data_IF_290872975959
#
_entry.id   IF_290872975959
#
_cell.length_a   1.000
_cell.length_b   1.000
_cell.length_c   1.000
_cell.angle_alpha   90.00
_cell.angle_beta   90.00
_cell.angle_gamma   90.00
#
_symmetry.space_group_name_H-M   'P 1'
#
loop_
_entity.id
_entity.type
_entity.pdbx_description
1 polymer ?
#
# COMPACT_ATOMS: atom_id res chain seq x y z
N UNK A 1 16.25 -5.66 5.73
CA UNK A 1 14.88 -5.35 5.18
C UNK A 1 14.10 -6.19 4.87
N UNK A 2 13.07 -5.82 5.56
CA UNK A 2 12.06 -7.07 4.69
C UNK A 2 11.03 -6.27 4.34
N UNK A 3 10.06 -6.48 3.06
CA UNK A 3 9.48 -6.03 2.07
C UNK A 3 8.10 -6.84 1.57
N UNK A 4 7.27 -6.06 2.39
CA UNK A 4 5.86 -6.52 2.38
C UNK A 4 4.76 -6.54 1.16
N UNK A 5 4.16 -7.28 0.54
CA UNK A 5 3.55 -7.13 -0.69
C UNK A 5 4.72 -6.99 -2.01
N UNK A 6 5.76 -7.60 -1.89
CA UNK A 6 7.10 -7.25 -2.51
C UNK A 6 6.63 -7.64 -4.15
N UNK A 7 5.64 -7.75 -4.49
CA UNK A 7 5.24 -8.37 -5.86
C UNK A 7 6.79 -9.60 -6.81
N UNK A 8 6.93 -8.99 -7.74
CA UNK A 8 8.07 -9.22 -8.16
C UNK A 8 9.51 -8.93 -7.85
N UNK A 9 9.43 -8.08 -7.01
CA UNK A 9 10.64 -7.59 -6.17
C UNK A 9 11.49 -6.21 -6.86
N UNK A 10 10.61 -5.25 -7.34
CA UNK A 10 11.02 -4.30 -8.18
C UNK A 10 12.23 -3.21 -6.85
N UNK A 11 11.12 -3.02 -6.34
CA UNK A 11 12.04 -1.86 -5.41
C UNK A 11 13.31 -2.97 -4.53
N UNK A 12 13.07 -4.33 -4.19
CA UNK A 12 14.57 -5.05 -3.34
C UNK A 12 15.27 -5.13 -4.62
N UNK A 13 15.28 -4.89 -6.16
CA UNK A 13 15.96 -4.89 -6.69
C UNK A 13 16.89 -3.56 -6.93
N UNK A 14 15.97 -2.58 -6.99
CA UNK A 14 16.94 -1.05 -6.98
C UNK A 14 17.54 -1.18 -5.39
N UNK A 15 16.63 -1.27 -4.62
CA UNK A 15 17.23 -1.37 -3.22
C UNK A 15 19.00 -1.85 -2.83
N UNK A 16 18.93 -2.97 -3.24
CA UNK A 16 20.02 -4.04 -3.48
C UNK A 16 20.87 -3.34 -4.12
N UNK A 17 20.96 -2.55 -5.64
CA UNK A 17 21.74 -2.20 -6.83
C UNK A 17 22.56 -0.48 -6.09
N UNK A 18 21.37 -0.01 -4.97
CA UNK A 18 22.20 0.98 -4.39
C UNK A 18 22.86 0.76 -3.70
N UNK A 19 23.11 -0.62 -2.89
CA UNK A 19 24.33 -0.97 -1.77
C UNK A 19 23.84 0.06 -0.73
N UNK A 20 23.07 0.11 0.19
CA UNK A 20 22.85 0.96 1.11
C UNK A 20 23.41 0.32 2.39
N UNK A 21 24.56 0.86 3.66
CA UNK A 21 25.55 0.25 4.46
C UNK A 21 24.46 -0.94 5.53
N UNK A 22 23.06 -0.82 5.55
CA UNK A 22 22.67 -1.73 6.45
C UNK A 22 22.44 -3.05 5.75
N UNK A 23 22.56 -3.14 4.19
CA UNK A 23 22.69 -4.37 3.88
C UNK A 23 23.84 -5.17 3.45
N UNK A 24 25.20 -4.32 3.74
CA UNK A 24 26.45 -5.24 3.97
C UNK A 24 26.64 -6.04 4.45
N UNK A 25 25.59 -6.69 6.06
CA UNK A 25 25.58 -7.70 6.53
C UNK A 25 24.02 -8.29 6.67
N UNK A 26 23.46 -7.43 5.95
CA UNK A 26 22.17 -7.72 6.16
C UNK A 26 21.50 -8.90 5.14
N UNK A 27 19.98 -8.93 4.93
CA UNK A 27 19.37 -9.71 4.22
C UNK A 27 17.85 -8.48 3.48
N UNK A 28 18.06 -8.77 2.10
CA UNK A 28 16.56 -7.93 1.78
C UNK A 28 15.37 -9.47 1.97
N UNK A 29 14.73 -9.37 2.94
CA UNK A 29 13.24 -10.33 2.60
C UNK A 29 12.28 -9.83 2.10
N UNK A 30 12.02 -10.56 0.53
CA UNK A 30 11.00 -10.04 0.05
C UNK A 30 9.48 -10.93 0.90
N UNK A 31 7.90 -10.05 0.98
CA UNK A 31 7.47 -11.31 1.33
C UNK A 31 6.28 -11.21 0.29
N UNK A 32 6.07 -11.94 -0.08
CA UNK A 32 4.66 -11.77 -1.41
C UNK A 32 3.79 -13.52 -1.20
N UNK A 33 2.63 -12.89 -0.90
CA UNK A 33 1.53 -14.29 -1.14
C UNK A 33 1.17 -14.62 -2.48
N UNK A 34 1.11 -14.03 -3.26
CA UNK A 34 1.18 -14.48 -4.63
C UNK A 34 2.51 -15.69 -5.16
N UNK A 35 2.16 -17.36 -4.74
CA UNK A 35 3.44 -17.99 -5.55
C UNK A 35 4.01 -17.33 -6.97
N UNK A 36 2.84 -16.86 -7.71
CA UNK A 36 3.14 -16.90 -9.38
C UNK A 36 4.17 -15.30 -9.39
N UNK A 37 3.98 -14.30 -8.40
CA UNK A 37 4.57 -13.20 -8.47
C UNK A 37 5.97 -13.63 -7.93
N UNK A 38 5.98 -14.64 -6.71
CA UNK A 38 7.16 -15.38 -5.76
C UNK A 38 8.43 -15.30 -6.86
N UNK A 39 7.42 -16.27 -7.52
CA UNK A 39 8.73 -17.15 -9.00
C UNK A 39 9.44 -15.96 -9.76
N UNK A 40 8.81 -14.92 -9.89
CA UNK A 40 9.68 -14.03 -10.48
C UNK A 40 10.75 -12.66 -9.62
N UNK A 41 11.06 -13.56 -8.61
CA UNK A 41 11.83 -12.42 -7.59
C UNK A 41 13.04 -12.91 -8.17
N UNK A 42 14.02 -11.56 -7.67
CA UNK A 42 15.42 -12.05 -7.62
C UNK A 42 15.60 -12.84 -6.52
N UNK A 43 16.84 -13.58 -7.02
CA UNK A 43 17.34 -14.77 -6.07
C UNK A 43 19.11 -14.61 -5.98
N UNK A 44 19.92 -14.93 -5.15
CA UNK A 44 20.85 -14.60 -5.12
C UNK A 44 21.32 -14.23 -3.31
N UNK A 45 22.59 -13.48 -3.51
CA UNK A 45 23.55 -13.64 -2.41
C UNK A 45 22.52 -12.15 -2.51
N UNK A 46 22.20 -11.62 -0.87
CA UNK A 46 21.23 -10.74 -0.46
C UNK A 46 20.04 -10.69 0.03
N UNK A 47 19.03 -12.17 -1.48
CA UNK A 47 18.21 -11.49 -1.39
C UNK A 47 17.43 -12.81 -0.74
N UNK A 48 16.30 -12.99 -0.08
CA UNK A 48 15.54 -14.02 0.08
C UNK A 48 14.26 -13.60 0.19
N UNK A 49 13.08 -14.61 -0.47
CA UNK A 49 12.02 -14.42 -0.66
C UNK A 49 11.18 -15.70 0.79
N UNK A 50 10.00 -14.92 0.55
CA UNK A 50 8.82 -15.63 1.60
C UNK A 50 7.01 -15.74 1.07
N UNK A 51 6.45 -16.58 1.97
CA UNK A 51 5.07 -16.28 1.64
C UNK A 51 4.60 -15.25 2.59
N UNK A 52 5.38 -15.49 3.84
CA UNK A 52 4.82 -14.24 5.07
C UNK A 52 5.95 -13.69 5.43
N UNK A 53 5.67 -12.61 6.47
CA UNK A 53 6.55 -12.01 7.88
C UNK A 53 7.06 -13.13 8.29
N UNK A 54 8.27 -13.38 9.45
CA UNK A 54 8.43 -13.81 9.79
C UNK A 54 7.84 -13.64 11.51
N UNK A 55 7.63 -14.51 12.12
CA UNK A 55 6.71 -14.53 13.52
C UNK A 55 7.49 -13.43 14.47
N UNK A 56 8.87 -13.31 14.46
CA UNK A 56 9.67 -12.40 15.08
C UNK A 56 10.73 -12.21 14.83
N UNK A 57 12.02 -11.81 15.58
CA UNK A 57 13.53 -11.71 15.70
C UNK A 57 13.90 -10.73 14.44
N UNK A 58 12.78 -9.84 13.95
CA UNK A 58 13.69 -9.11 12.95
C UNK A 58 14.35 -7.79 13.44
N UNK A 59 15.46 -7.48 13.37
CA UNK A 59 16.16 -6.39 13.30
C UNK A 59 16.69 -5.67 12.41
N UNK A 60 15.32 -4.62 12.20
CA UNK A 60 15.44 -3.42 10.78
C UNK A 60 14.38 -3.00 10.35
N UNK A 61 14.12 -3.04 9.45
CA UNK A 61 13.11 -2.40 8.62
C UNK A 61 11.89 -3.26 8.35
N UNK A 62 10.55 -2.94 8.18
CA UNK A 62 10.00 -3.82 7.67
C UNK A 62 8.92 -2.44 6.63
N UNK A 63 8.70 -2.70 5.33
CA UNK A 63 8.10 -1.52 4.49
C UNK A 63 7.41 -2.51 3.90
N UNK A 64 6.16 -1.76 4.37
CA UNK A 64 5.25 -1.53 3.25
C UNK A 64 4.46 -0.36 2.22
N UNK A 65 4.93 -1.18 1.14
CA UNK A 65 4.40 -0.18 -0.19
C UNK A 65 2.79 -0.22 -0.99
N UNK A 66 1.62 0.55 -0.80
CA UNK A 66 0.95 0.29 -1.28
C UNK A 66 0.13 -1.21 -1.37
N UNK A 67 0.56 -1.35 0.15
CA UNK A 67 -0.36 -2.76 0.85
C UNK A 67 -1.51 -2.81 1.53
N UNK A 68 -1.72 -1.49 2.27
CA UNK A 68 -2.65 -1.70 3.26
C UNK A 68 -3.75 -1.59 2.72
N UNK A 69 -4.01 -0.72 1.51
CA UNK A 69 -4.83 -0.29 0.75
C UNK A 69 -5.39 -1.40 -0.15
N UNK A 70 -4.73 -2.66 -0.47
CA UNK A 70 -5.10 -3.75 -0.88
C UNK A 70 -5.82 -4.83 -0.28
N UNK A 71 -5.91 -4.46 1.48
CA UNK A 71 -6.42 -5.65 2.27
C UNK A 71 -7.83 -5.59 2.16
N UNK A 72 -7.95 -7.12 2.68
CA UNK A 72 -9.82 -6.95 2.57
C UNK A 72 -10.31 -5.88 3.86
N UNK A 73 -11.14 -5.84 3.68
CA UNK A 73 -11.77 -4.41 4.66
C UNK A 73 -13.64 -4.80 4.50
N UNK A 74 -14.25 -4.66 5.53
CA UNK A 74 -15.49 -4.10 5.38
C UNK A 74 -15.94 -3.01 5.24
N UNK A 75 -17.56 -3.00 4.74
CA UNK A 75 -18.13 -1.43 4.51
C UNK A 75 -19.12 -1.21 5.89
N UNK A 76 -19.39 0.16 5.82
CA UNK A 76 -20.65 0.01 6.78
C UNK A 76 -21.17 1.74 5.82
N UNK A 77 -22.50 1.49 6.16
CA UNK A 77 -23.54 2.39 5.61
C UNK A 77 -24.65 3.36 6.46
N UNK A 78 -24.40 4.24 6.87
CA UNK A 78 -25.37 4.92 7.79
C UNK A 78 -26.74 4.49 7.49
N UNK A 79 -27.62 4.24 8.39
CA UNK A 79 -29.37 3.83 8.32
C UNK A 79 -29.95 4.29 9.38
N UNK A 80 -30.41 5.95 9.35
CA UNK A 80 -31.09 6.59 10.11
C UNK A 80 -29.96 6.78 11.25
N UNK A 81 -30.20 6.27 12.85
CA UNK A 81 -28.93 6.58 13.99
C UNK A 81 -28.09 5.16 14.09
N UNK A 82 -27.84 4.04 13.07
CA UNK A 82 -26.77 3.61 13.05
C UNK A 82 -26.33 3.13 12.07
N UNK A 83 -24.74 2.57 12.13
CA UNK A 83 -24.09 2.05 10.99
C UNK A 83 -24.26 0.69 11.15
N UNK A 84 -24.82 -0.17 9.75
CA UNK A 84 -25.29 -1.59 9.17
C UNK A 84 -23.76 -1.71 7.91
N UNK A 85 -23.59 -3.23 8.43
CA UNK A 85 -22.86 -3.88 7.54
C UNK A 85 -23.11 -3.59 5.64
N UNK A 86 -22.63 -3.61 5.12
CA UNK A 86 -22.85 -3.30 3.76
C UNK A 86 -22.38 -4.76 3.17
N UNK A 87 -23.51 -5.49 2.52
CA UNK A 87 -22.92 -7.19 2.18
C UNK A 87 -23.08 -6.75 0.79
N UNK A 88 -22.88 -8.25 -0.03
CA UNK A 88 -23.24 -8.30 -1.20
C UNK A 88 -24.27 -9.32 -1.62
N UNK A 89 -25.03 -8.91 -2.01
CA UNK A 89 -26.09 -9.83 -2.04
C UNK A 89 -26.47 -10.29 -3.59
N UNK A 90 -27.53 -11.12 -3.93
CA UNK A 90 -27.94 -11.60 -5.35
C UNK A 90 -29.58 -11.18 -5.83
N UNK A 91 -29.66 -10.13 -6.45
CA UNK A 91 -31.45 -10.18 -6.84
C UNK A 91 -31.11 -10.29 -8.70
N UNK A 92 -32.20 -11.09 -9.25
CA UNK A 92 -31.83 -11.60 -10.68
C UNK A 92 -30.88 -11.72 -11.10
N UNK A 93 -30.12 -12.41 -11.06
CA UNK A 93 -28.92 -13.03 -11.19
C UNK A 93 -27.29 -11.77 -11.34
N UNK A 94 -28.34 -10.57 -10.47
CA UNK A 94 -27.00 -9.58 -10.06
C UNK A 94 -26.37 -9.40 -8.61
N UNK A 95 -25.06 -9.31 -9.20
CA UNK A 95 -24.68 -8.74 -7.47
C UNK A 95 -25.35 -7.26 -7.45
N UNK A 96 -25.72 -7.39 -6.11
CA UNK A 96 -26.19 -6.22 -5.36
C UNK A 96 -25.57 -6.00 -3.93
N UNK A 97 -25.42 -4.57 -3.52
CA UNK A 97 -25.23 -3.73 -2.21
C UNK A 97 -26.61 -4.13 -1.12
N UNK A 98 -26.21 -5.03 -0.33
CA UNK A 98 -27.49 -4.75 0.57
C UNK A 98 -27.21 -4.58 2.25
N UNK A 99 -27.78 -3.87 2.84
CA UNK A 99 -27.89 -3.21 4.10
C UNK A 99 -27.78 -4.78 4.88
N UNK A 100 -27.09 -5.20 5.47
CA UNK A 100 -26.99 -6.24 6.66
C UNK A 100 -26.79 -5.84 8.46
N UNK A 101 -26.63 -6.96 9.24
CA UNK A 101 -26.78 -6.39 10.43
C UNK A 101 -26.16 -5.07 11.07
N UNK A 102 -26.84 -4.29 12.25
CA UNK A 102 -26.14 -3.35 12.85
C UNK A 102 -24.51 -3.72 13.48
N UNK A 103 -23.66 -3.04 13.34
CA UNK A 103 -22.03 -2.71 13.27
C UNK A 103 -22.10 -1.40 14.07
N UNK A 104 -20.99 -2.08 15.26
CA UNK A 104 -20.07 -0.63 16.07
C UNK A 104 -19.17 -0.19 14.55
N UNK A 105 -19.12 0.95 14.25
CA UNK A 105 -18.06 1.64 13.24
C UNK A 105 -16.67 1.07 14.62
N UNK A 106 -15.78 1.19 13.65
CA UNK A 106 -14.18 1.05 14.24
C UNK A 106 -14.09 1.84 14.91
N UNK A 107 -13.87 3.19 15.04
CA UNK A 107 -13.78 4.00 15.90
C UNK A 107 -15.05 5.31 16.24
N UNK A 108 -15.30 6.07 16.85
CA UNK A 108 -16.32 6.60 17.33
C UNK A 108 -16.67 7.51 16.78
N UNK A 109 -18.01 7.74 15.96
CA UNK A 109 -18.09 8.04 14.86
C UNK A 109 -19.60 8.22 14.52
N UNK A 110 -20.33 8.91 14.89
CA UNK A 110 -21.79 9.12 14.43
C UNK A 110 -22.39 8.93 12.82
N UNK A 111 -23.12 7.79 12.95
CA UNK A 111 -23.69 8.24 11.62
C UNK A 111 -24.73 9.10 11.01
N UNK A 112 -24.34 9.71 9.76
CA UNK A 112 -25.08 10.89 8.77
C UNK A 112 -25.24 10.53 7.54
N UNK A 113 -26.60 10.72 7.11
CA UNK A 113 -26.89 10.01 6.19
C UNK A 113 -26.33 10.62 4.95
N UNK A 114 -26.24 8.93 4.32
CA UNK A 114 -25.69 8.30 2.62
C UNK A 114 -24.20 8.58 3.04
N UNK A 115 -23.94 8.66 4.77
CA UNK A 115 -21.95 8.38 5.09
C UNK A 115 -22.17 6.65 4.73
N UNK A 116 -20.78 6.81 4.22
CA UNK A 116 -20.00 5.51 4.58
C UNK A 116 -18.74 5.52 4.76
N UNK A 117 -17.81 4.72 5.04
CA UNK A 117 -16.48 3.87 6.17
C UNK A 117 -16.32 2.78 6.21
N UNK A 118 -15.19 2.79 5.75
CA UNK A 118 -14.67 1.43 5.69
C UNK A 118 -14.48 1.04 7.00
N UNK A 119 -14.67 -0.38 7.25
CA UNK A 119 -13.66 -1.30 8.57
C UNK A 119 -12.46 -1.53 8.09
N UNK A 120 -11.39 -1.63 8.59
CA UNK A 120 -10.28 -1.87 7.88
C UNK A 120 -9.62 -2.69 9.24
N UNK A 121 -10.15 -3.61 10.32
CA UNK A 121 -9.88 -4.60 10.34
C UNK A 121 -8.92 -5.63 10.46
N UNK A 122 -8.30 -5.94 8.89
CA UNK A 122 -7.77 -6.56 8.15
C UNK A 122 -5.85 -6.04 8.65
N UNK A 123 -6.21 -4.37 8.34
CA UNK A 123 -4.79 -3.57 7.70
C UNK A 123 -4.44 -3.60 9.74
N UNK A 124 -5.42 -3.06 10.27
CA UNK A 124 -5.16 -2.72 11.62
C UNK A 124 -4.49 -4.13 12.40
N UNK A 125 -4.87 -5.29 12.18
CA UNK A 125 -4.36 -6.82 12.26
C UNK A 125 -2.85 -6.83 11.91
N UNK A 126 -2.96 -6.71 10.49
CA UNK A 126 -1.78 -6.91 9.58
C UNK A 126 -0.65 -5.69 10.51
N UNK A 127 -0.55 -5.01 10.32
CA UNK A 127 0.28 -3.72 11.14
C UNK A 127 0.18 -3.91 12.50
N UNK A 128 -0.22 -4.51 13.40
CA UNK A 128 0.05 -4.79 14.67
C UNK A 128 0.95 -6.25 14.67
N UNK A 129 0.54 -7.43 13.69
CA UNK A 129 1.82 -8.29 13.49
C UNK A 129 2.89 -7.59 13.16
N UNK A 130 2.88 -6.93 12.35
CA UNK A 130 3.98 -6.13 11.44
C UNK A 130 4.88 -6.07 12.53
N UNK A 131 4.32 -5.14 13.34
CA UNK A 131 4.75 -4.63 14.73
C UNK A 131 5.41 -5.96 15.69
N UNK A 132 4.66 -6.62 16.00
CA UNK A 132 5.19 -8.26 16.95
C UNK A 132 6.39 -8.77 16.70
N UNK A 133 6.44 -8.49 15.32
CA UNK A 133 7.83 -9.30 14.66
C UNK A 133 8.68 -8.63 14.76
N UNK A 134 8.92 -7.17 15.01
CA UNK A 134 10.38 -6.68 15.44
C UNK A 134 11.03 -6.84 16.22
N UNK A 135 11.89 -7.23 16.82
CA UNK A 135 12.76 -7.16 18.05
C UNK A 135 13.13 -5.85 18.35
N UNK A 136 13.71 -5.36 17.26
CA UNK A 136 14.19 -3.64 17.02
C UNK A 136 14.09 -3.58 15.78
N UNK A 137 13.57 -1.93 15.68
CA UNK A 137 13.75 -0.90 14.05
C UNK A 137 12.12 -0.40 13.74
N UNK A 138 12.08 -0.46 12.81
CA UNK A 138 11.18 0.07 12.44
C UNK A 138 9.98 -0.70 11.70
N UNK A 139 8.34 0.03 11.28
CA UNK A 139 7.55 -0.76 10.36
C UNK A 139 7.48 1.35 9.60
N UNK A 140 8.00 0.96 8.12
CA UNK A 140 7.50 1.64 7.48
C UNK A 140 5.89 1.21 6.60
N UNK A 141 4.96 2.31 6.78
CA UNK A 141 3.87 2.35 5.52
C UNK A 141 3.79 3.08 4.41
N UNK A 142 3.88 3.16 3.63
CA UNK A 142 3.96 4.18 2.51
C UNK A 142 2.16 3.80 1.68
N UNK A 143 1.20 4.55 1.58
CA UNK A 143 0.00 4.23 1.39
C UNK A 143 -0.86 5.56 1.38
N UNK A 144 -1.94 5.52 0.61
CA UNK A 144 -3.10 6.78 0.49
C UNK A 144 -3.59 6.60 1.31
N UNK A 145 -3.97 7.59 2.01
CA UNK A 145 -4.33 7.84 3.37
C UNK A 145 -5.69 9.07 3.63
N UNK A 146 -6.55 8.59 4.40
CA UNK A 146 -7.45 9.50 5.36
C UNK A 146 -7.55 8.92 6.50
N UNK A 147 -8.42 10.10 7.21
CA UNK A 147 -9.64 9.76 8.35
C UNK A 147 -10.62 9.17 8.10
N UNK A 148 -10.94 8.09 9.39
CA UNK A 148 -13.09 7.49 9.21
C UNK A 148 -13.33 9.26 9.21
N UNK A 149 -13.23 9.68 9.66
CA UNK A 149 -14.06 11.17 9.90
C UNK A 149 -14.49 11.38 8.19
N UNK A 150 -13.10 11.91 7.89
CA UNK A 150 -13.22 12.42 6.08
C UNK A 150 -13.92 11.60 5.25
N UNK A 151 -13.16 10.61 5.29
CA UNK A 151 -14.03 9.28 4.59
C UNK A 151 -15.65 9.82 4.52
N UNK A 152 -16.20 9.47 5.66
CA UNK A 152 -17.78 9.44 5.80
C UNK A 152 -18.27 11.09 5.21
N UNK A 153 -17.62 11.98 4.79
CA UNK A 153 -17.94 13.22 4.57
C UNK A 153 -17.69 13.27 3.53
N UNK A 154 -17.00 12.24 2.49
CA UNK A 154 -16.86 12.18 0.85
C UNK A 154 -17.86 11.39 0.05
N UNK A 155 -18.33 11.47 -0.75
CA UNK A 155 -18.54 10.12 -2.05
C UNK A 155 -17.86 8.87 -1.77
N UNK A 156 -18.10 7.65 -1.70
CA UNK A 156 -17.87 6.51 -1.61
C UNK A 156 -16.76 6.62 -2.77
N UNK A 157 -17.04 6.52 -3.77
CA UNK A 157 -15.73 6.78 -5.08
C UNK A 157 -14.51 7.59 -5.43
N UNK A 158 -14.70 8.28 -4.15
CA UNK A 158 -13.39 8.91 -3.73
C UNK A 158 -12.01 8.44 -3.19
N UNK A 159 -12.67 7.51 -2.52
CA UNK A 159 -11.79 6.67 -1.37
C UNK A 159 -11.80 5.30 -1.45
N UNK A 160 -13.17 4.87 -2.29
CA UNK A 160 -12.91 3.60 -2.60
C UNK A 160 -13.00 3.47 -4.29
N UNK A 161 -12.19 2.95 -4.88
CA UNK A 161 -11.85 2.83 -6.37
C UNK A 161 -11.60 1.22 -7.00
N UNK A 162 -11.69 1.32 -8.09
CA UNK A 162 -11.37 0.02 -8.58
C UNK A 162 -10.72 0.78 -9.86
N UNK A 163 -9.72 -0.58 -10.22
CA UNK A 163 -9.30 -0.79 -11.28
C UNK A 163 -9.25 -1.64 -12.23
N UNK A 164 -8.99 -1.24 -13.30
CA UNK A 164 -9.14 -2.37 -14.62
C UNK A 164 -8.02 -2.06 -15.63
N UNK A 165 -6.79 -2.81 -16.09
CA UNK A 165 -5.88 -2.45 -17.26
C UNK A 165 -5.27 -0.79 -16.81
N UNK A 166 -5.25 -0.65 -15.50
CA UNK A 166 -5.05 0.40 -14.94
C UNK A 166 -5.94 1.53 -15.71
N UNK A 167 -6.72 1.46 -15.79
CA UNK A 167 -7.97 2.53 -16.24
C UNK A 167 -9.24 2.32 -14.60
N UNK A 168 -9.63 3.39 -14.42
CA UNK A 168 -10.61 3.56 -13.15
C UNK A 168 -11.59 2.39 -13.84
N UNK A 169 -12.15 1.37 -13.02
CA UNK A 169 -13.47 0.50 -13.13
C UNK A 169 -14.51 1.01 -12.61
N UNK A 170 -15.58 -0.04 -12.85
CA UNK A 170 -16.97 0.20 -12.27
C UNK A 170 -17.37 0.27 -10.72
N UNK A 171 -18.06 -0.07 -10.27
CA UNK A 171 -18.74 -0.54 -9.08
C UNK A 171 -18.30 -1.41 -8.72
N UNK A 172 -17.89 -1.59 -6.93
CA UNK A 172 -16.84 -2.71 -6.56
C UNK A 172 -17.67 -4.61 -6.84
N UNK A 173 -18.97 -4.47 -7.07
CA UNK A 173 -20.16 -5.56 -7.14
C UNK A 173 -20.07 -5.63 -8.88
N UNK A 174 -19.46 -4.80 -9.35
CA UNK A 174 -19.32 -5.08 -11.57
C UNK A 174 -18.23 -6.15 -11.32
N UNK A 175 -18.51 -7.43 -12.15
CA UNK A 175 -17.80 -7.97 -12.58
C UNK A 175 -16.73 -8.41 -11.84
N UNK A 176 -16.79 -9.10 -11.05
CA UNK A 176 -15.94 -9.95 -9.79
C UNK A 176 -14.87 -10.62 -10.64
N UNK A 177 -13.58 -10.12 -9.63
CA UNK A 177 -12.20 -10.82 -10.28
C UNK A 177 -12.03 -10.60 -11.67
N UNK A 178 -12.46 -9.36 -12.24
CA UNK A 178 -12.24 -8.39 -13.35
C UNK A 178 -11.11 -7.23 -13.23
N UNK A 179 -11.35 -6.82 -12.10
CA UNK A 179 -11.00 -5.47 -11.39
C UNK A 179 -10.12 -5.72 -9.89
N UNK A 180 -8.71 -4.88 -9.82
CA UNK A 180 -8.76 -4.80 -8.27
C UNK A 180 -9.35 -3.93 -7.82
N UNK A 181 -9.93 -3.48 -5.95
CA UNK A 181 -10.52 -2.71 -5.62
C UNK A 181 -9.65 -2.12 -4.64
N UNK A 182 -9.44 -0.97 -4.44
CA UNK A 182 -8.40 -0.33 -3.10
C UNK A 182 -9.27 0.63 -2.59
N UNK A 183 -8.74 0.37 -1.69
CA UNK A 183 -9.61 1.73 -0.44
C UNK A 183 -8.58 2.16 0.23
N UNK A 184 -8.88 3.56 0.60
CA UNK A 184 -7.55 4.65 0.87
C UNK A 184 -7.89 4.35 2.80
N UNK A 185 -6.72 4.29 3.29
CA UNK A 185 -6.18 3.49 4.50
C UNK A 185 -6.64 4.74 5.74
N UNK A 186 -7.32 4.16 6.21
CA UNK A 186 -7.75 4.97 7.53
C UNK A 186 -7.24 4.90 8.65
N UNK A 187 -6.18 6.08 8.99
CA UNK A 187 -5.24 5.78 9.84
C UNK A 187 -5.40 5.26 10.90
N UNK A 188 -6.54 6.45 11.52
CA UNK A 188 -7.24 6.39 12.80
C UNK A 188 -7.66 5.18 13.31
N UNK A 189 -8.06 4.12 12.77
CA UNK A 189 -8.09 2.27 12.78
C UNK A 189 -6.78 1.63 12.53
N UNK A 190 -5.46 2.41 12.53
CA UNK A 190 -4.39 1.35 12.53
C UNK A 190 -3.89 1.71 14.21
N UNK A 191 -2.62 0.89 14.86
CA UNK A 191 -2.17 1.44 15.99
C UNK A 191 -1.35 2.57 15.51
N UNK A 192 -1.36 3.58 16.69
CA UNK A 192 -0.67 5.04 16.57
C UNK A 192 0.76 5.03 16.04
N UNK A 193 0.87 5.90 14.95
CA UNK A 193 2.13 5.72 14.41
C UNK A 193 2.79 6.73 15.55
N UNK A 194 4.54 6.33 15.30
CA UNK A 194 5.40 7.05 16.18
C UNK A 194 5.31 8.66 15.49
N UNK A 195 5.43 8.49 13.87
CA UNK A 195 5.28 9.82 13.41
C UNK A 195 4.58 9.52 11.89
N UNK A 196 3.46 10.42 11.13
CA UNK A 196 3.58 10.75 10.28
C UNK A 196 3.89 12.25 9.51
N UNK A 197 4.31 11.51 7.85
CA UNK A 197 4.44 12.72 6.96
C UNK A 197 3.69 12.59 5.65
N UNK A 198 3.77 13.47 4.72
CA UNK A 198 3.54 13.18 3.48
C UNK A 198 4.75 12.43 2.80
N UNK A 199 4.40 11.49 1.59
CA UNK A 199 5.20 10.88 1.09
C UNK A 199 6.30 12.20 0.07
N UNK A 200 5.95 13.23 -0.20
CA UNK A 200 6.90 14.65 -1.28
C UNK A 200 8.45 14.84 0.46
N UNK A 201 7.75 14.97 1.38
CA UNK A 201 8.37 15.96 2.53
C UNK A 201 9.17 14.59 2.97
N UNK A 202 8.85 13.42 2.91
CA UNK A 202 9.86 11.88 3.53
C UNK A 202 10.74 12.14 2.65
N UNK A 203 10.72 11.86 0.76
CA UNK A 203 11.83 11.72 0.07
C UNK A 203 13.00 12.85 -0.07
N UNK A 204 12.43 14.38 0.61
CA UNK A 204 12.70 15.31 0.47
C UNK A 204 13.94 15.69 1.48
N UNK A 205 13.56 15.25 2.47
CA UNK A 205 14.56 14.75 4.19
C UNK A 205 14.93 13.46 3.81
N UNK A 206 15.28 12.94 3.23
CA UNK A 206 15.76 11.32 2.55
C UNK A 206 16.53 11.80 1.13
N UNK A 207 16.66 12.80 0.62
CA UNK A 207 17.62 13.08 -0.56
C UNK A 207 17.23 12.94 -1.95
N UNK A 208 15.72 13.28 -2.10
CA UNK A 208 15.40 12.89 -3.04
C UNK A 208 16.17 13.85 -4.22
N UNK A 209 16.39 14.65 -3.72
CA UNK A 209 16.37 16.21 -4.85
C UNK A 209 17.99 15.98 -4.62
N UNK A 210 18.59 15.46 -4.47
CA UNK A 210 20.48 15.09 -4.96
C UNK A 210 20.19 14.07 -6.03
N UNK A 211 19.27 12.80 -5.81
CA UNK A 211 18.95 11.92 -7.10
C UNK A 211 18.32 12.46 -8.03
N UNK A 212 17.69 13.09 -8.14
CA UNK A 212 16.85 14.26 -9.44
C UNK A 212 17.82 15.20 -9.98
N UNK A 213 18.51 15.51 -9.02
CA UNK A 213 20.13 16.29 -10.12
C UNK A 213 21.15 15.91 -10.45
N UNK A 214 21.57 14.88 -10.20
CA UNK A 214 22.19 13.49 -10.51
C UNK A 214 21.73 13.05 -11.19
N UNK A 215 20.21 12.62 -11.86
CA UNK A 215 19.43 12.13 -13.13
C UNK A 215 19.55 13.17 -14.35
N UNK A 216 19.06 14.41 -13.99
CA UNK A 216 19.32 15.32 -14.73
C UNK A 216 20.55 15.65 -15.59
N UNK A 217 21.45 15.46 -14.69
CA UNK A 217 22.91 15.86 -14.81
C UNK A 217 23.33 14.84 -15.64
N UNK A 218 23.02 13.79 -15.39
CA UNK A 218 23.17 12.08 -16.34
C UNK A 218 22.40 12.30 -17.50
N UNK A 219 21.51 13.07 -17.53
CA UNK A 219 20.47 13.16 -18.78
C UNK A 219 21.39 14.06 -19.91
N UNK A 220 21.36 15.20 -19.20
CA UNK A 220 22.14 16.54 -20.08
C UNK A 220 23.79 16.22 -20.97
N UNK A 221 24.34 15.72 -20.17
CA UNK A 221 25.89 14.77 -20.56
C UNK A 221 25.43 13.93 -21.72
N UNK A 222 24.88 13.34 -21.63
CA UNK A 222 24.66 11.79 -22.36
C UNK A 222 23.18 11.79 -23.00
N UNK A 223 22.75 13.13 -23.59
CA UNK A 223 21.31 12.99 -24.15
C UNK A 223 22.08 13.05 -25.21
N UNK A 224 23.03 13.45 -26.14
CA UNK A 224 23.80 13.79 -27.31
C UNK A 224 24.45 12.36 -27.99
N UNK A 225 24.24 11.21 -26.99
CA UNK A 225 25.36 9.81 -27.45
C UNK A 225 24.15 8.85 -28.06
N UNK A 226 22.88 9.32 -27.92
CA UNK A 226 21.77 7.71 -28.00
C UNK A 226 22.21 6.89 -26.91
N UNK A 227 23.22 6.99 -25.76
CA UNK A 227 23.02 5.99 -25.01
C UNK A 227 22.44 5.56 -23.55
N UNK A 228 22.59 4.19 -23.48
CA UNK A 228 21.67 3.73 -22.49
C UNK A 228 21.62 4.80 -21.27
N UNK A 229 22.54 5.51 -21.20
CA UNK A 229 23.15 5.85 -19.51
C UNK A 229 21.90 7.34 -19.31
N UNK A 230 21.66 7.79 -20.81
CA UNK A 230 20.85 9.11 -20.61
C UNK A 230 19.28 8.48 -20.82
N UNK A 231 19.03 7.36 -21.38
CA UNK A 231 17.63 6.50 -20.57
C UNK A 231 17.53 6.22 -19.26
N UNK A 232 18.79 6.04 -18.79
CA UNK A 232 18.32 5.83 -17.07
C UNK A 232 18.37 7.12 -16.10
N UNK A 233 18.89 8.13 -16.88
CA UNK A 233 18.97 9.13 -16.07
C UNK A 233 17.47 10.15 -16.35
N UNK A 234 17.05 9.86 -17.26
CA UNK A 234 15.25 10.52 -17.78
C UNK A 234 14.33 9.49 -16.68
N UNK A 235 14.82 7.82 -16.67
CA UNK A 235 13.64 7.58 -16.10
C UNK A 235 13.83 7.41 -14.44
N UNK A 236 15.41 8.06 -13.60
CA UNK A 236 14.95 8.17 -12.63
C UNK A 236 14.14 9.92 -12.68
N UNK A 237 14.81 10.69 -13.48
CA UNK A 237 13.92 11.97 -12.96
C UNK A 237 12.14 11.40 -13.31
N UNK A 238 11.91 10.82 -14.25
CA UNK A 238 10.71 10.28 -14.09
C UNK A 238 9.67 9.64 -13.05
N UNK A 239 10.55 8.87 -12.02
CA UNK A 239 10.13 7.77 -11.01
C UNK A 239 10.61 9.29 -10.05
N UNK A 240 10.81 9.83 -10.25
CA UNK A 240 11.39 11.15 -8.91
C UNK A 240 10.53 12.09 -9.28
N UNK A 241 9.39 12.10 -10.04
CA UNK A 241 8.75 13.30 -10.49
C UNK A 241 6.83 13.16 -9.61
#
# INVERSE_FOLDING_TARGET
VVEAGAGRGTLARAVVAAGPRCLEAGTYLMVERSAVLRADQPSGIGFASSAHIPDGGITGVVVANELLDNLPFGLLAADGDRWRSVRVGLEADQLVEVLAEERLPPVDIAPVPGARIPDQGSAAAWTTGALESLDLGALLVVDYTSTTTEMATRPVDQWLRTYRDHQQGGRPVDDPGSQDITVEVAVDQLPEPTSTTDQSTFLVVHGIDDLVAEGRQTWTEQATIGDLAAVRGRSRIVEAG
#
